data_IF_707695516580
#
_entry.id   IF_707695516580
#
_cell.length_a   1.000
_cell.length_b   1.000
_cell.length_c   1.000
_cell.angle_alpha   90.00
_cell.angle_beta   90.00
_cell.angle_gamma   90.00
#
_symmetry.space_group_name_H-M   'P 1'
#
loop_
_entity.id
_entity.type
_entity.pdbx_description
1 polymer ?
#
# COMPACT_ATOMS: atom_id res chain seq x y z
N UNK A 1 -23.02 15.61 -1.02
CA UNK A 1 -23.50 14.04 -1.08
C UNK A 1 -21.62 13.93 -1.46
N UNK A 2 -21.10 12.67 -0.44
CA UNK A 2 -20.07 11.83 -1.21
C UNK A 2 -20.75 10.52 -0.44
N UNK A 3 -20.93 10.09 -1.82
CA UNK A 3 -21.46 8.45 -0.99
C UNK A 3 -20.35 7.37 -0.63
N UNK A 4 -20.25 7.34 0.49
CA UNK A 4 -19.16 6.78 1.05
C UNK A 4 -19.71 4.76 1.09
N UNK A 5 -19.09 3.84 0.50
CA UNK A 5 -19.51 2.67 0.19
C UNK A 5 -19.96 2.17 1.32
N UNK A 6 -20.84 0.80 1.91
CA UNK A 6 -20.92 0.06 2.77
C UNK A 6 -19.55 -0.94 2.87
N UNK A 7 -18.64 -0.76 3.58
CA UNK A 7 -18.01 -2.07 4.04
C UNK A 7 -17.94 -2.57 5.39
N UNK A 8 -18.89 -3.34 6.30
CA UNK A 8 -18.24 -3.87 7.33
C UNK A 8 -17.36 -4.88 7.13
N UNK A 9 -15.99 -5.06 7.29
CA UNK A 9 -14.90 -6.15 7.38
C UNK A 9 -14.04 -5.66 9.00
N UNK A 10 -14.56 -5.94 10.35
CA UNK A 10 -13.96 -6.06 11.54
C UNK A 10 -12.33 -6.62 10.98
N UNK A 11 -11.22 -5.65 11.45
CA UNK A 11 -10.04 -5.40 11.98
C UNK A 11 -9.20 -5.06 10.89
N UNK A 12 -9.33 -5.21 9.38
CA UNK A 12 -7.90 -4.90 8.68
C UNK A 12 -8.07 -3.30 7.70
N UNK A 13 -9.89 -2.92 8.08
CA UNK A 13 -10.06 -1.83 6.91
C UNK A 13 -10.21 -0.17 7.96
N UNK A 14 -9.00 -0.47 8.78
CA UNK A 14 -8.82 0.64 9.64
C UNK A 14 -7.49 1.22 9.33
N UNK A 15 -6.40 0.45 9.01
CA UNK A 15 -5.47 0.80 8.45
C UNK A 15 -5.40 1.33 7.23
N UNK A 16 -6.07 1.06 6.42
CA UNK A 16 -6.19 1.29 4.54
C UNK A 16 -7.21 2.48 4.84
N UNK A 17 -8.26 2.87 5.90
CA UNK A 17 -8.76 4.10 5.85
C UNK A 17 -7.87 5.25 6.68
N UNK A 18 -6.62 4.78 7.70
CA UNK A 18 -6.14 5.47 7.99
C UNK A 18 -4.69 5.99 7.18
N UNK A 19 -4.42 5.63 6.06
CA UNK A 19 -3.18 5.27 5.56
C UNK A 19 -4.47 6.53 4.52
N UNK A 20 -5.52 6.12 4.01
CA UNK A 20 -5.91 6.87 2.67
C UNK A 20 -6.03 8.08 3.14
N UNK A 21 -6.57 8.82 4.46
CA UNK A 21 -6.95 9.82 5.81
C UNK A 21 -4.90 10.56 5.57
N UNK A 22 -4.38 9.73 5.87
CA UNK A 22 -3.19 10.21 5.93
C UNK A 22 -2.73 10.88 4.33
N UNK A 23 -2.90 10.42 3.71
CA UNK A 23 -2.26 10.64 1.83
C UNK A 23 -3.05 11.78 1.76
N UNK A 24 -4.49 11.91 2.18
CA UNK A 24 -5.44 12.76 1.84
C UNK A 24 -4.55 14.68 2.56
N UNK A 25 -4.75 14.03 4.00
CA UNK A 25 -4.16 15.12 4.69
C UNK A 25 -3.04 15.81 4.12
N UNK A 26 -1.94 14.98 3.33
CA UNK A 26 -0.97 15.26 2.86
C UNK A 26 -1.02 15.51 1.18
N UNK A 27 -2.25 15.71 1.06
CA UNK A 27 -2.65 16.16 -0.03
C UNK A 27 -1.59 15.32 -1.53
N UNK A 28 -1.99 14.05 -1.22
CA UNK A 28 -0.75 13.17 -1.91
C UNK A 28 -1.95 12.68 -2.56
N UNK A 29 -2.10 12.51 -3.90
CA UNK A 29 -3.05 11.82 -5.34
C UNK A 29 -2.38 10.30 -4.94
N UNK A 30 -3.43 9.58 -4.67
CA UNK A 30 -3.69 8.14 -4.93
C UNK A 30 -4.35 7.22 -5.97
N UNK A 31 -4.32 6.47 -6.27
CA UNK A 31 -5.04 5.28 -6.58
C UNK A 31 -5.18 3.95 -5.79
N UNK A 32 -6.38 3.83 -5.21
CA UNK A 32 -6.59 2.77 -4.56
C UNK A 32 -6.83 1.30 -5.51
N UNK A 33 -6.15 0.16 -4.54
CA UNK A 33 -6.26 -1.38 -5.51
C UNK A 33 -5.70 -1.42 -7.14
N UNK A 34 -4.98 -0.45 -7.04
CA UNK A 34 -4.88 -0.48 -8.78
C UNK A 34 -3.84 -1.34 -9.32
N UNK A 35 -4.17 -2.12 -10.80
CA UNK A 35 -3.26 -2.93 -11.05
C UNK A 35 -1.93 -2.09 -11.54
N UNK A 36 -1.01 -2.69 -11.43
CA UNK A 36 0.30 -1.80 -11.78
C UNK A 36 0.92 -2.74 -12.70
N UNK A 37 0.63 -1.91 -14.29
CA UNK A 37 0.66 -2.80 -15.22
C UNK A 37 0.66 -4.34 -15.38
N UNK A 38 -0.14 -5.07 -15.00
CA UNK A 38 -0.02 -6.45 -14.48
C UNK A 38 0.64 -7.15 -13.87
N UNK A 39 1.96 -6.79 -13.43
CA UNK A 39 2.98 -7.77 -12.77
C UNK A 39 1.84 -7.81 -11.50
N UNK A 40 1.39 -6.37 -10.70
CA UNK A 40 0.96 -6.59 -9.34
C UNK A 40 -0.19 -6.15 -8.83
N UNK A 41 -1.23 -6.34 -8.15
CA UNK A 41 -1.92 -5.34 -7.72
C UNK A 41 -1.49 -4.53 -6.78
N UNK A 42 -1.19 -3.41 -6.38
CA UNK A 42 -0.84 -2.49 -5.02
C UNK A 42 -2.12 -2.20 -4.50
N UNK A 43 -2.05 -2.05 -3.27
CA UNK A 43 -3.11 -1.39 -2.32
C UNK A 43 -3.33 0.18 -2.69
N UNK A 44 -2.15 0.67 -2.42
CA UNK A 44 -1.88 2.09 -2.93
C UNK A 44 -1.29 2.90 -3.90
N UNK A 45 -1.73 3.20 -5.04
CA UNK A 45 -0.76 3.75 -6.08
C UNK A 45 -0.63 5.51 -6.00
N UNK A 46 0.57 5.64 -5.34
CA UNK A 46 1.15 7.39 -5.63
C UNK A 46 1.75 7.76 -6.95
N UNK A 47 1.31 8.64 -7.99
CA UNK A 47 1.87 9.47 -9.13
C UNK A 47 3.37 9.78 -8.48
N UNK A 48 4.09 10.17 -8.90
CA UNK A 48 4.87 9.48 -10.72
C UNK A 48 4.66 7.78 -10.43
N UNK A 49 5.19 7.08 -9.33
CA UNK A 49 5.88 5.79 -9.43
C UNK A 49 5.75 5.65 -7.37
N UNK A 50 5.51 5.62 -7.28
CA UNK A 50 4.60 5.07 -5.58
C UNK A 50 4.19 3.91 -5.80
N UNK A 51 4.30 2.90 -5.18
CA UNK A 51 3.43 1.34 -5.27
C UNK A 51 3.84 1.25 -3.18
N UNK A 52 2.61 1.33 -2.87
CA UNK A 52 2.09 1.23 -1.37
C UNK A 52 1.47 -0.02 -1.07
N UNK A 53 2.15 -0.89 -0.55
CA UNK A 53 1.75 -2.22 0.29
C UNK A 53 0.99 -2.36 1.60
N UNK A 54 -0.37 -2.48 2.34
CA UNK A 54 -0.66 -2.03 3.53
C UNK A 54 -0.66 -3.70 3.68
N UNK A 55 -0.06 -4.38 4.58
CA UNK A 55 0.50 -5.30 5.13
C UNK A 55 0.01 -5.92 5.90
N UNK A 56 -0.84 -6.61 6.59
CA UNK A 56 -1.29 -7.20 7.99
C UNK A 56 0.29 -8.40 8.16
N UNK A 57 0.58 -7.82 9.30
CA UNK A 57 1.87 -8.48 10.47
C UNK A 57 1.74 -9.89 10.53
N UNK A 58 0.27 -10.81 10.30
CA UNK A 58 -0.41 -11.76 10.49
C UNK A 58 -0.01 -12.54 9.10
N UNK A 59 0.41 -12.38 7.99
CA UNK A 59 0.09 -13.45 6.80
C UNK A 59 1.39 -13.79 6.00
N UNK A 60 2.41 -13.62 6.62
CA UNK A 60 4.24 -13.74 6.55
C UNK A 60 4.75 -15.14 6.05
N UNK A 61 3.95 -16.39 6.15
CA UNK A 61 4.36 -17.58 6.00
C UNK A 61 4.24 -18.63 5.02
N UNK A 62 4.38 -17.90 4.25
CA UNK A 62 4.46 -18.66 2.92
C UNK A 62 5.64 -18.24 1.88
N UNK A 63 6.35 -19.21 1.70
CA UNK A 63 7.86 -19.41 0.64
C UNK A 63 7.48 -18.81 -0.97
N UNK A 64 6.41 -19.10 -1.14
CA UNK A 64 6.24 -18.99 -2.80
C UNK A 64 5.31 -17.22 -2.82
N UNK A 65 5.59 -16.90 -1.32
CA UNK A 65 4.86 -15.47 -1.31
C UNK A 65 6.49 -14.59 -1.91
N UNK A 66 7.44 -15.03 -1.35
CA UNK A 66 8.60 -13.97 -0.95
C UNK A 66 9.50 -14.24 -2.56
N UNK A 67 8.95 -15.40 -3.51
CA UNK A 67 9.70 -15.87 -4.54
C UNK A 67 9.21 -14.65 -5.43
N UNK A 68 8.16 -14.95 -5.42
CA UNK A 68 7.15 -13.30 -6.72
C UNK A 68 7.56 -11.93 -6.19
N UNK A 69 7.60 -11.76 -4.55
CA UNK A 69 7.68 -10.42 -3.92
C UNK A 69 9.22 -9.94 -4.55
N UNK A 70 10.03 -10.82 -4.55
CA UNK A 70 11.17 -10.45 -5.18
C UNK A 70 10.98 -10.12 -6.78
N UNK A 71 10.67 -10.85 -7.39
CA UNK A 71 10.69 -10.59 -8.99
C UNK A 71 9.48 -9.51 -9.21
N UNK A 72 8.56 -9.18 -8.38
CA UNK A 72 7.31 -8.01 -8.60
C UNK A 72 8.26 -6.82 -8.03
N UNK A 73 9.01 -6.73 -7.13
CA UNK A 73 10.28 -5.58 -6.76
C UNK A 73 11.20 -5.16 -7.43
N UNK A 74 12.06 -6.64 -7.89
CA UNK A 74 12.57 -6.02 -9.32
C UNK A 74 12.27 -5.39 -10.50
N UNK A 75 10.99 -6.19 -10.52
CA UNK A 75 10.65 -5.30 -11.78
C UNK A 75 10.15 -4.27 -11.97
N UNK A 76 9.50 -4.10 -10.69
CA UNK A 76 8.80 -2.71 -10.09
C UNK A 76 9.96 -1.39 -10.51
N UNK A 77 10.92 -1.78 -9.84
CA UNK A 77 12.32 -0.90 -9.15
C UNK A 77 13.09 -0.52 -10.80
N UNK A 78 13.35 -1.86 -11.66
CA UNK A 78 13.87 -1.68 -13.07
C UNK A 78 13.02 -0.32 -13.96
N UNK A 79 11.51 -0.30 -13.72
CA UNK A 79 10.67 0.17 -14.38
C UNK A 79 10.49 1.72 -13.66
N UNK A 80 11.21 1.95 -12.54
CA UNK A 80 11.72 3.01 -11.63
C UNK A 80 10.80 3.61 -10.90
N UNK A 81 9.61 2.07 -10.21
CA UNK A 81 9.05 2.37 -9.40
C UNK A 81 9.53 2.55 -7.88
N UNK A 82 8.80 3.22 -7.23
CA UNK A 82 9.17 2.67 -5.77
C UNK A 82 8.38 2.21 -4.99
N UNK A 83 8.72 0.57 -4.42
CA UNK A 83 7.92 -0.05 -3.57
C UNK A 83 8.14 -0.09 -1.85
N UNK A 84 6.82 0.05 -1.12
CA UNK A 84 6.66 0.05 -0.09
C UNK A 84 5.89 -0.65 0.53
N UNK A 85 6.31 -1.47 1.50
CA UNK A 85 5.76 -2.43 2.41
C UNK A 85 5.49 -1.53 3.68
N UNK A 86 3.78 -0.90 3.85
CA UNK A 86 3.49 -0.52 5.38
C UNK A 86 2.80 -1.85 6.24
N UNK A 87 3.64 -1.96 7.53
CA UNK A 87 2.51 -3.09 8.07
C UNK A 87 1.91 -2.23 8.98
N UNK A 88 0.87 -3.06 8.57
CA UNK A 88 -0.54 -2.77 9.77
C UNK A 88 -0.61 -2.26 10.98
N UNK A 89 0.27 -2.56 12.04
CA UNK A 89 0.67 -2.53 13.39
C UNK A 89 1.60 -1.12 13.48
N UNK A 90 2.57 -0.16 12.14
CA UNK A 90 2.97 0.50 12.27
C UNK A 90 2.14 1.76 11.88
N UNK A 91 0.94 1.66 10.83
CA UNK A 91 0.24 2.26 10.77
C UNK A 91 -1.09 2.91 11.41
N UNK A 92 -1.21 1.68 12.66
CA UNK A 92 -2.05 1.47 13.94
C UNK A 92 -1.02 2.30 14.69
N UNK A 93 0.37 2.45 14.81
CA UNK A 93 1.35 3.41 15.86
C UNK A 93 1.48 4.46 15.72
N UNK A 94 0.58 4.95 14.24
CA UNK A 94 0.98 6.18 13.73
C UNK A 94 2.68 6.47 13.55
N UNK A 95 3.12 5.46 13.16
CA UNK A 95 4.17 5.32 12.70
C UNK A 95 4.82 5.35 10.80
N UNK A 96 4.43 6.89 10.75
CA UNK A 96 4.36 7.06 9.03
C UNK A 96 5.94 7.48 8.82
N UNK A 97 5.88 6.78 7.03
CA UNK A 97 6.70 6.76 6.65
C UNK A 97 7.31 8.37 5.78
N UNK A 98 7.20 9.22 6.29
CA UNK A 98 7.12 10.07 5.69
C UNK A 98 8.84 10.29 4.44
N UNK A 99 10.17 9.35 4.89
CA UNK A 99 11.03 9.18 4.22
C UNK A 99 10.95 8.80 3.30
N UNK A 100 9.76 8.27 2.40
CA UNK A 100 9.46 7.55 0.99
C UNK A 100 9.15 8.79 0.42
N UNK A 101 8.76 9.82 1.09
CA UNK A 101 8.61 11.25 0.66
C UNK A 101 9.48 12.05 0.12
N UNK A 102 10.97 12.06 1.11
CA UNK A 102 11.72 12.64 1.40
C UNK A 102 12.91 12.35 0.35
#
# INVERSE_FOLDING_TARGET
MVETPPFVQTRNTDIERLLGQWLNQHNIKFEEQKPVEKITTVDFFVKPNLCLYADGDYWHSKEDVRQRDKRINETLQIKGYKVVRLLGSEIKKGIRYESIFN
#
